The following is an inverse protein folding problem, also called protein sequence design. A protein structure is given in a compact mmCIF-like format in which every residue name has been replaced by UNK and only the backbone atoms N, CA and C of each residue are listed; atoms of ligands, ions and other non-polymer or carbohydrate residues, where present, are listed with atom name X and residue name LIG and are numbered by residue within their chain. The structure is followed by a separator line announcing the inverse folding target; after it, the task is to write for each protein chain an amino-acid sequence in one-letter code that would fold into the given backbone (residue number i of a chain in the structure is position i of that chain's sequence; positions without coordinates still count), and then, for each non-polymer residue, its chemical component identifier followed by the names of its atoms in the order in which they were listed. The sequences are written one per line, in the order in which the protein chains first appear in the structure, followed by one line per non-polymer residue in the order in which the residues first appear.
data_IF_607027405736
#
_entry.id   IF_607027405736
#
_cell.length_a   1.000
_cell.length_b   1.000
_cell.length_c   1.000
_cell.angle_alpha   90.00
_cell.angle_beta   90.00
_cell.angle_gamma   90.00
#
_symmetry.space_group_name_H-M   'P 1'
#
loop_
_entity.id
_entity.type
_entity.pdbx_description
1 polymer ?
#
# COMPACT_ATOMS: atom_id res chain seq x y z
N UNK A 1 5.86 8.58 8.63
CA UNK A 1 5.17 7.57 7.61
C UNK A 1 4.43 6.78 7.96
N UNK A 2 2.98 6.86 7.42
CA UNK A 2 1.99 6.26 8.13
C UNK A 2 2.39 4.95 6.73
N UNK A 3 1.17 3.43 6.94
CA UNK A 3 1.40 2.17 5.69
C UNK A 3 1.22 2.31 4.33
N UNK A 4 2.39 3.13 3.57
CA UNK A 4 1.77 3.37 2.31
C UNK A 4 3.21 3.20 1.11
N UNK A 5 3.09 2.08 0.39
CA UNK A 5 4.09 1.78 -0.03
C UNK A 5 4.16 2.37 -1.06
N UNK A 6 5.81 3.55 -0.97
CA UNK A 6 7.01 4.08 -1.39
C UNK A 6 7.36 3.89 -2.73
N UNK A 7 6.27 3.16 -3.76
CA UNK A 7 6.59 2.79 -5.30
C UNK A 7 5.94 3.78 -5.98
N UNK A 8 6.62 4.36 -6.53
CA UNK A 8 5.79 5.08 -7.77
C UNK A 8 6.87 5.30 -9.12
N UNK A 9 8.34 4.85 -9.26
CA UNK A 9 8.69 3.97 -10.15
C UNK A 9 8.62 3.44 -11.15
N UNK A 10 7.44 2.12 -11.05
CA UNK A 10 6.94 1.95 -12.03
C UNK A 10 5.92 2.19 -13.35
N UNK A 11 5.52 3.67 -12.50
CA UNK A 11 4.54 4.49 -13.51
C UNK A 11 5.45 4.90 -14.79
N UNK A 12 6.97 5.15 -14.50
CA UNK A 12 7.58 6.08 -15.27
C UNK A 12 8.27 4.74 -16.20
N UNK A 13 8.64 3.47 -15.74
CA UNK A 13 8.97 2.34 -16.48
C UNK A 13 8.12 2.30 -17.93
N UNK A 14 8.71 1.71 -18.95
CA UNK A 14 8.28 1.01 -19.97
C UNK A 14 9.05 0.11 -21.05
N UNK A 15 7.99 -0.44 -21.68
CA UNK A 15 8.96 -1.48 -22.28
C UNK A 15 9.37 -3.16 -21.13
N UNK A 16 10.20 -3.64 -22.02
CA UNK A 16 10.36 -5.33 -21.57
C UNK A 16 10.70 -5.24 -20.06
N UNK A 17 11.19 -4.23 -19.56
CA UNK A 17 11.79 -4.78 -17.71
C UNK A 17 10.42 -4.93 -17.31
N UNK A 18 10.26 -3.91 -17.43
CA UNK A 18 8.47 -3.80 -16.81
C UNK A 18 7.47 -5.03 -16.75
N UNK A 19 7.29 -5.65 -17.82
CA UNK A 19 6.85 -7.27 -18.26
C UNK A 19 7.49 -8.03 -17.20
N UNK A 20 8.72 -8.31 -17.88
CA UNK A 20 9.66 -9.52 -16.52
C UNK A 20 9.47 -8.52 -15.60
N UNK A 21 9.14 -7.79 -14.14
CA UNK A 21 8.81 -7.66 -13.26
C UNK A 21 7.63 -8.33 -13.09
N UNK A 22 6.40 -7.83 -13.85
CA UNK A 22 5.46 -8.37 -13.61
C UNK A 22 4.84 -9.73 -13.10
N UNK A 23 6.10 -10.71 -14.32
CA UNK A 23 5.76 -11.74 -14.26
C UNK A 23 6.54 -12.56 -12.88
N UNK A 24 7.96 -11.90 -13.01
CA UNK A 24 8.40 -12.78 -11.73
C UNK A 24 7.81 -12.59 -10.22
N UNK A 25 7.08 -11.30 -9.99
CA UNK A 25 6.22 -10.99 -9.06
C UNK A 25 5.08 -12.09 -8.54
N UNK A 26 4.99 -12.63 -10.15
CA UNK A 26 3.62 -14.03 -9.47
C UNK A 26 4.09 -14.99 -8.68
N UNK A 27 5.40 -15.18 -8.59
CA UNK A 27 5.77 -16.46 -7.69
C UNK A 27 5.49 -16.07 -6.49
N UNK A 28 5.90 -14.86 -6.19
CA UNK A 28 6.48 -14.74 -4.24
C UNK A 28 4.95 -14.44 -4.12
N UNK A 29 3.83 -13.52 -5.06
CA UNK A 29 2.88 -13.32 -4.49
C UNK A 29 1.83 -14.62 -4.39
N UNK A 30 1.92 -15.25 -5.01
CA UNK A 30 1.75 -16.80 -5.07
C UNK A 30 1.50 -17.39 -3.50
N UNK A 31 2.91 -17.28 -3.16
CA UNK A 31 3.51 -18.14 -2.04
C UNK A 31 2.59 -16.98 -0.86
N UNK A 32 2.54 -15.72 -1.10
CA UNK A 32 2.24 -15.23 -0.09
C UNK A 32 0.65 -15.19 0.07
N UNK A 33 -0.37 -15.13 -0.80
CA UNK A 33 -1.41 -15.62 -1.06
C UNK A 33 -1.88 -17.13 0.04
N UNK A 34 -0.95 -18.18 -0.63
CA UNK A 34 -1.14 -19.43 0.05
C UNK A 34 -0.74 -19.34 1.19
N UNK A 35 0.12 -18.58 2.20
CA UNK A 35 0.58 -18.57 3.51
C UNK A 35 -1.09 -17.57 4.13
N UNK A 36 -1.50 -16.47 3.80
CA UNK A 36 -1.88 -16.19 4.17
C UNK A 36 -3.41 -17.22 3.93
N UNK A 37 -3.90 -17.80 2.97
CA UNK A 37 -5.10 -18.94 3.07
C UNK A 37 -4.89 -19.42 4.41
N UNK A 38 -3.60 -19.76 4.87
CA UNK A 38 -3.56 -20.70 5.88
C UNK A 38 -3.70 -20.09 7.16
N UNK A 39 -2.94 -19.01 7.06
CA UNK A 39 -3.62 -18.15 8.64
C UNK A 39 -4.88 -17.44 8.60
N UNK A 40 -4.96 -17.00 7.52
CA UNK A 40 -6.11 -16.28 7.40
C UNK A 40 -7.59 -16.62 6.46
N UNK A 41 -7.92 -17.24 6.14
CA UNK A 41 -8.27 -18.47 5.30
C UNK A 41 -9.94 -17.00 4.89
N UNK A 42 -10.43 -16.93 6.00
CA UNK A 42 -11.88 -16.33 5.36
C UNK A 42 -10.96 -14.99 4.71
N UNK A 43 -11.03 -14.26 5.92
CA UNK A 43 -10.80 -12.94 5.13
C UNK A 43 -9.40 -12.41 4.00
N UNK A 44 -8.48 -13.69 3.80
CA UNK A 44 -8.15 -13.43 2.55
C UNK A 44 -9.17 -14.48 0.79
N UNK A 45 -10.01 -15.38 1.34
CA UNK A 45 -10.98 -15.61 0.08
C UNK A 45 -11.90 -14.40 -0.04
N UNK A 46 -12.04 -13.49 0.93
CA UNK A 46 -12.98 -12.30 0.89
C UNK A 46 -12.79 -11.52 0.06
N UNK A 47 -11.47 -11.28 0.64
CA UNK A 47 -10.50 -9.97 -0.33
C UNK A 47 -10.38 -11.17 -1.68
N UNK A 48 -10.13 -11.70 -2.12
CA UNK A 48 -9.33 -12.54 -3.45
C UNK A 48 -10.69 -12.56 -4.19
N UNK A 49 -12.06 -12.64 -3.41
CA UNK A 49 -13.37 -12.99 -4.29
C UNK A 49 -13.39 -11.12 -4.93
N UNK A 50 -13.48 -10.36 -3.88
CA UNK A 50 -13.22 -8.54 -4.11
C UNK A 50 -12.20 -8.31 -5.33
N UNK A 51 -11.41 -9.00 -5.04
CA UNK A 51 -10.50 -8.74 -6.05
C UNK A 51 -10.71 -9.26 -7.75
N UNK A 52 -11.65 -10.43 -7.71
CA UNK A 52 -11.57 -11.03 -8.90
C UNK A 52 -13.21 -10.23 -9.47
N UNK A 53 -14.09 -10.19 -8.64
CA UNK A 53 -15.56 -9.43 -9.12
C UNK A 53 -14.68 -8.04 -9.86
N UNK A 54 -13.98 -7.29 -8.70
CA UNK A 54 -13.78 -6.26 -9.42
C UNK A 54 -12.72 -6.20 -10.86
N UNK A 55 -12.17 -6.88 -11.12
CA UNK A 55 -11.49 -7.33 -12.34
C UNK A 55 -12.02 -7.82 -13.41
N UNK A 56 -13.15 -8.55 -13.23
CA UNK A 56 -14.56 -8.59 -14.15
C UNK A 56 -15.50 -7.67 -14.94
N UNK A 57 -15.67 -7.21 -13.73
CA UNK A 57 -16.31 -5.83 -13.87
C UNK A 57 -15.40 -4.63 -14.58
N UNK A 58 -13.76 -4.36 -14.66
CA UNK A 58 -13.63 -3.24 -15.41
C UNK A 58 -12.97 -4.25 -16.95
N UNK A 59 -13.05 -5.74 -16.84
CA UNK A 59 -12.50 -5.75 -18.24
C UNK A 59 -14.69 -5.76 -18.84
N UNK A 60 -15.20 -6.06 -18.48
CA UNK A 60 -16.82 -5.79 -19.18
C UNK A 60 -16.82 -4.76 -19.48
N UNK A 61 -16.21 -3.57 -18.77
CA UNK A 61 -16.46 -2.00 -19.30
C UNK A 61 -15.25 -2.32 -20.55
N UNK A 62 -14.35 -2.32 -20.28
CA UNK A 62 -13.10 -2.16 -21.72
C UNK A 62 -14.02 -2.94 -22.70
N UNK A 63 -14.53 -4.10 -22.51
CA UNK A 63 -15.25 -4.52 -23.90
C UNK A 63 -16.35 -4.27 -23.93
N UNK A 64 -17.38 -3.57 -23.79
CA UNK A 64 -18.70 -2.68 -23.89
C UNK A 64 -19.31 -3.06 -23.17
N UNK A 65 -19.22 -4.62 -22.68
CA UNK A 65 -20.47 -5.15 -22.20
C UNK A 65 -21.39 -4.97 -20.85
N UNK A 66 -20.93 -3.73 -20.09
CA UNK A 66 -21.11 -2.82 -19.25
C UNK A 66 -20.84 -1.47 -19.47
N UNK A 67 -21.66 -0.71 -18.61
CA UNK A 67 -21.62 0.89 -18.87
C UNK A 67 -20.00 0.97 -17.52
N UNK A 68 -19.68 2.09 -17.41
CA UNK A 68 -18.29 2.33 -16.55
C UNK A 68 -19.56 3.18 -15.29
N UNK A 69 -19.22 2.39 -13.74
CA UNK A 69 -20.03 2.86 -12.85
C UNK A 69 -20.09 4.57 -12.74
N UNK A 70 -20.94 5.27 -13.01
CA UNK A 70 -21.32 6.63 -12.93
C UNK A 70 -21.23 6.65 -11.36
N UNK A 71 -20.03 7.46 -11.15
CA UNK A 71 -19.89 7.83 -9.78
C UNK A 71 -19.65 9.45 -9.79
N UNK A 72 -20.38 10.17 -9.03
CA UNK A 72 -20.63 11.63 -8.85
C UNK A 72 -20.01 12.00 -7.55
N UNK A 73 -19.47 11.17 -6.69
CA UNK A 73 -19.00 11.03 -5.48
C UNK A 73 -17.93 11.86 -5.44
N UNK A 74 -17.58 12.88 -3.96
CA UNK A 74 -16.59 13.72 -4.03
C UNK A 74 -15.07 13.00 -4.05
N UNK A 75 -15.54 11.56 -3.47
CA UNK A 75 -14.19 10.86 -2.99
C UNK A 75 -13.06 10.62 -4.75
N UNK A 76 -14.49 10.17 -5.06
CA UNK A 76 -13.95 9.82 -6.44
C UNK A 76 -12.90 10.76 -7.16
N UNK A 77 -13.23 12.08 -7.28
CA UNK A 77 -12.68 13.36 -7.91
C UNK A 77 -11.25 13.66 -7.11
N UNK A 78 -11.44 13.75 -5.93
CA UNK A 78 -10.19 13.62 -4.88
C UNK A 78 -9.02 12.38 -5.19
N UNK A 79 -9.32 10.87 -5.72
CA UNK A 79 -8.82 10.35 -5.91
C UNK A 79 -7.91 10.47 -7.64
N UNK A 80 -9.08 10.79 -8.37
CA UNK A 80 -8.71 11.34 -9.73
C UNK A 80 -7.34 12.43 -9.47
N UNK A 81 -7.30 13.14 -9.02
CA UNK A 81 -6.88 14.82 -8.83
C UNK A 81 -5.08 14.04 -8.03
N UNK A 82 -5.44 12.82 -6.80
CA UNK A 82 -4.26 12.83 -6.43
C UNK A 82 -3.58 11.69 -7.49
N UNK A 83 -4.01 10.74 -8.07
CA UNK A 83 -4.01 10.03 -8.84
C UNK A 83 -2.80 11.21 -9.96
N UNK A 84 -3.48 11.85 -10.57
CA UNK A 84 -2.61 12.54 -11.14
C UNK A 84 -1.42 13.28 -10.76
N UNK A 85 -1.64 13.90 -9.91
CA UNK A 85 -0.49 14.04 -9.04
C UNK A 85 0.33 13.02 -8.87
N UNK A 86 0.12 11.73 -8.11
CA UNK A 86 1.34 10.84 -8.00
C UNK A 86 1.74 10.34 -8.82
N UNK A 87 1.03 10.12 -10.34
CA UNK A 87 1.84 9.32 -11.53
C UNK A 87 2.91 11.09 -12.27
N UNK A 88 2.66 11.91 -11.65
CA UNK A 88 3.71 13.28 -12.15
C UNK A 88 4.82 13.24 -11.31
N UNK A 89 4.88 13.12 -9.94
CA UNK A 89 5.63 13.33 -9.03
C UNK A 89 6.74 12.18 -9.51
N UNK A 90 8.37 12.15 -9.26
CA UNK A 90 8.98 11.54 -9.28
C UNK A 90 9.73 11.70 -7.88
N UNK A 91 9.48 10.25 -6.74
CA UNK A 91 9.82 10.21 -5.67
C UNK A 91 11.56 10.19 -5.67
N UNK A 92 12.00 11.30 -5.00
CA UNK A 92 13.85 11.42 -4.81
C UNK A 92 14.42 11.22 -3.36
N UNK A 93 15.78 10.76 -3.88
CA UNK A 93 16.27 10.20 -2.68
C UNK A 93 16.23 11.71 -1.66
N UNK A 94 16.24 11.54 -0.38
CA UNK A 94 16.83 12.66 0.91
C UNK A 94 17.42 11.86 2.14
N UNK A 95 18.26 13.06 2.32
CA UNK A 95 19.15 12.66 3.60
C UNK A 95 18.97 14.02 4.45
N UNK A 96 17.91 14.51 4.55
CA UNK A 96 16.96 15.58 5.05
C UNK A 96 16.98 15.11 6.19
N UNK A 97 16.09 13.78 6.98
CA UNK A 97 16.07 13.12 8.09
C UNK A 97 15.78 11.57 7.87
N UNK A 98 15.70 10.69 8.97
CA UNK A 98 15.40 9.29 9.29
C UNK A 98 14.12 9.21 9.21
N UNK A 99 13.11 8.51 8.24
CA UNK A 99 12.31 8.06 8.07
C UNK A 99 11.66 7.31 9.68
N UNK A 100 10.37 7.94 10.60
CA UNK A 100 9.70 6.91 11.36
C UNK A 100 8.60 6.58 10.73
N UNK A 101 8.49 5.11 10.01
CA UNK A 101 7.75 4.06 9.50
C UNK A 101 6.51 3.44 10.26
N UNK A 102 5.55 3.75 10.19
CA UNK A 102 4.20 2.85 11.08
C UNK A 102 3.60 1.84 10.01
N UNK A 103 3.80 0.97 10.11
CA UNK A 103 3.70 -0.76 9.65
C UNK A 103 2.53 -1.28 10.43
N UNK A 104 1.80 -1.85 9.76
CA UNK A 104 0.47 -2.33 10.15
C UNK A 104 0.91 -3.60 10.22
N UNK A 105 0.88 -5.07 11.26
CA UNK A 105 1.09 -5.90 11.83
C UNK A 105 0.06 -7.04 10.76
N UNK A 106 -1.10 -6.82 10.26
CA UNK A 106 -1.98 -7.61 9.31
C UNK A 106 -2.30 -7.04 7.46
N UNK A 107 -1.51 -8.01 7.05
CA UNK A 107 -1.61 -7.70 5.73
C UNK A 107 -2.78 -9.02 4.50
N UNK A 108 -3.61 -8.13 3.67
CA UNK A 108 -4.59 -9.06 2.89
C UNK A 108 -3.31 -9.30 1.23
N UNK A 109 -2.85 -8.18 1.35
CA UNK A 109 -2.01 -8.16 -0.19
C UNK A 109 -1.06 -8.25 -0.04
N UNK A 110 -0.13 -8.49 -0.87
CA UNK A 110 1.38 -8.64 -1.49
C UNK A 110 1.86 -7.51 -1.79
N UNK A 111 3.11 -7.15 -1.32
CA UNK A 111 4.01 -6.11 -1.37
C UNK A 111 5.16 -6.74 -1.87
N UNK A 112 6.36 -6.23 -2.62
CA UNK A 112 7.62 -6.12 -3.12
C UNK A 112 9.06 -6.21 -2.02
N UNK A 113 8.53 -5.36 -0.90
CA UNK A 113 9.08 -5.03 0.18
C UNK A 113 8.04 -5.31 1.22
N UNK A 114 7.86 -5.89 2.03
CA UNK A 114 6.60 -6.04 3.36
C UNK A 114 7.55 -5.40 4.68
N UNK A 115 9.03 -5.37 4.48
CA UNK A 115 9.88 -5.04 5.88
C UNK A 115 9.64 -2.86 5.95
N UNK A 116 10.47 -2.76 5.08
CA UNK A 116 10.36 -1.27 4.64
C UNK A 116 9.25 -0.91 3.40
N UNK A 117 8.35 -1.01 3.27
CA UNK A 117 7.48 -0.56 2.10
C UNK A 117 7.74 0.05 1.06
N UNK A 118 8.94 0.00 0.77
CA UNK A 118 9.90 0.48 -0.45
C UNK A 118 10.57 1.77 0.00
N UNK A 119 10.49 1.65 0.95
CA UNK A 119 11.05 3.57 1.12
C UNK A 119 13.07 3.70 1.22
N UNK A 120 13.14 2.18 1.67
CA UNK A 120 14.63 1.94 1.44
C UNK A 120 15.26 3.07 0.56
N UNK A 121 15.29 3.06 -1.06
CA UNK A 121 15.60 3.59 -1.74
C UNK A 121 15.77 5.19 -1.56
N UNK A 122 14.80 5.92 -0.70
CA UNK A 122 14.79 6.87 -0.40
C UNK A 122 15.30 7.94 1.04
N UNK A 123 15.53 6.83 1.84
CA UNK A 123 15.09 7.25 3.24
C UNK A 123 16.77 6.90 3.98
N UNK A 124 17.90 7.74 3.04
CA UNK A 124 18.95 8.05 3.13
C UNK A 124 19.97 7.94 4.66
N UNK A 125 19.04 8.91 5.76
CA UNK A 125 19.32 8.17 6.86
C UNK A 125 18.60 7.45 7.85
N UNK A 126 18.28 6.24 6.95
CA UNK A 126 17.66 5.39 7.85
C UNK A 126 16.05 5.60 7.78
N UNK A 127 15.60 4.18 8.28
CA UNK A 127 14.46 3.76 8.51
C UNK A 127 13.86 3.34 9.86
N UNK A 128 13.23 3.30 10.35
CA UNK A 128 13.10 2.94 11.98
C UNK A 128 11.59 2.82 11.57
N UNK A 129 11.02 1.39 12.02
CA UNK A 129 9.65 0.85 11.21
C UNK A 129 9.34 0.73 12.90
N UNK A 130 7.60 0.71 12.99
CA UNK A 130 7.10 0.93 14.02
C UNK A 130 5.83 0.39 13.72
N UNK A 131 5.57 -1.23 14.18
CA UNK A 131 4.25 -2.22 14.11
C UNK A 131 3.02 -1.30 14.95
N UNK A 132 2.29 -1.42 14.17
CA UNK A 132 1.22 -0.63 14.90
C UNK A 132 -0.43 -2.39 14.23
N UNK A 133 -1.16 -1.92 15.31
CA UNK A 133 -2.11 -3.43 15.42
C UNK A 133 -3.63 -2.66 14.07
N UNK A 134 -3.71 -3.89 13.33
CA UNK A 134 -4.88 -3.85 12.50
C UNK A 134 -4.14 -3.60 11.39
N UNK A 135 -4.99 -3.33 10.26
CA UNK A 135 -5.04 -3.10 8.77
C UNK A 135 -4.98 -1.88 8.02
N UNK A 136 -4.56 -1.92 7.00
CA UNK A 136 -4.51 -0.55 6.01
C UNK A 136 -5.72 0.24 6.25
N UNK A 137 -6.52 -0.36 6.67
CA UNK A 137 -7.72 0.43 6.74
C UNK A 137 -8.37 0.92 8.35
N UNK A 138 -8.09 -0.39 9.14
CA UNK A 138 -8.25 0.00 10.37
C UNK A 138 -7.30 0.66 11.49
N UNK A 139 -6.48 0.68 11.59
CA UNK A 139 -4.81 0.59 12.56
C UNK A 139 -5.24 2.61 13.07
N UNK A 140 -6.14 2.81 11.98
CA UNK A 140 -6.11 4.69 12.46
C UNK A 140 -8.02 4.73 13.14
N UNK A 141 -8.22 3.23 13.23
CA UNK A 141 -9.81 2.99 13.55
C UNK A 141 -10.01 2.66 15.19
N UNK A 142 -11.16 2.68 15.57
CA UNK A 142 -11.51 2.03 16.84
C UNK A 142 -11.39 0.50 16.48
N UNK A 143 -10.52 -0.25 17.65
CA UNK A 143 -10.16 -0.09 18.51
C UNK A 143 -8.66 0.54 18.59
N UNK A 144 -7.98 0.59 17.43
CA UNK A 144 -6.26 0.38 17.39
C UNK A 144 -5.95 1.81 17.31
N UNK A 145 -6.84 3.14 16.99
CA UNK A 145 -6.72 4.16 16.97
C UNK A 145 -5.69 4.78 18.17
N UNK A 146 -5.99 4.12 19.51
CA UNK A 146 -6.12 4.63 20.37
C UNK A 146 -4.34 4.37 20.92
N UNK A 147 -3.70 2.72 21.02
CA UNK A 147 -3.02 2.18 20.95
C UNK A 147 -1.70 3.03 19.79
N UNK A 148 -2.33 3.41 18.71
CA UNK A 148 -1.26 4.12 17.38
C UNK A 148 -1.16 5.95 17.83
N UNK A 149 -1.98 6.11 18.61
CA UNK A 149 -2.12 7.66 18.81
C UNK A 149 -1.27 7.93 20.31
N UNK A 150 -1.10 6.71 21.30
CA UNK A 150 0.10 6.44 22.50
C UNK A 150 1.25 6.52 21.97
N UNK A 151 1.78 5.85 21.07
CA UNK A 151 2.97 5.53 20.35
C UNK A 151 3.49 6.33 19.38
N UNK A 152 2.35 7.10 18.65
CA UNK A 152 2.96 8.27 18.27
C UNK A 152 3.16 9.30 19.04
N UNK A 153 2.71 9.65 19.91
CA UNK A 153 3.05 10.52 21.30
C UNK A 153 3.94 10.30 21.60
N UNK A 154 4.90 9.13 21.63
CA UNK A 154 6.00 8.95 21.91
C UNK A 154 6.99 8.91 21.84
N UNK A 155 6.64 8.79 20.44
CA UNK A 155 7.62 8.67 19.04
C UNK A 155 8.19 10.27 18.87
N UNK A 156 6.90 11.24 19.28
CA UNK A 156 7.34 12.39 18.83
C UNK A 156 7.53 13.32 20.02
N UNK A 157 7.83 12.86 21.28
CA UNK A 157 7.81 13.60 22.53
C UNK A 157 9.47 12.99 22.99
N UNK A 158 10.50 11.52 22.01
CA UNK A 158 11.58 11.33 21.90
C UNK A 158 12.17 12.24 21.33
N UNK A 159 11.86 12.12 19.96
CA UNK A 159 12.41 13.16 18.87
C UNK A 159 12.61 14.92 19.24
N UNK A 160 11.66 15.44 19.94
CA UNK A 160 12.04 16.43 20.21
C UNK A 160 12.74 16.93 21.43
N UNK A 161 12.65 15.90 22.21
CA UNK A 161 13.98 15.63 23.35
C UNK A 161 15.45 15.88 22.88
N UNK A 162 15.73 15.17 21.94
CA UNK A 162 17.10 14.83 21.13
C UNK A 162 17.17 15.99 19.82
#
# INVERSE_FOLDING_TARGET
MFDTYAYNKGHFETGVPKYIRKIKRQFPKFLFITQSLIRHPKETLDYQQAFFVRKYNELAVYIGLQRPPESDRAEDKINEKYEAAYRKYHMQTSDACAIDLFRVDTRLYYLDDPLYLGWKPYALKGINVHDVKGDHKTFLMPPNDKDFAILLQQLVDERMKA
#
